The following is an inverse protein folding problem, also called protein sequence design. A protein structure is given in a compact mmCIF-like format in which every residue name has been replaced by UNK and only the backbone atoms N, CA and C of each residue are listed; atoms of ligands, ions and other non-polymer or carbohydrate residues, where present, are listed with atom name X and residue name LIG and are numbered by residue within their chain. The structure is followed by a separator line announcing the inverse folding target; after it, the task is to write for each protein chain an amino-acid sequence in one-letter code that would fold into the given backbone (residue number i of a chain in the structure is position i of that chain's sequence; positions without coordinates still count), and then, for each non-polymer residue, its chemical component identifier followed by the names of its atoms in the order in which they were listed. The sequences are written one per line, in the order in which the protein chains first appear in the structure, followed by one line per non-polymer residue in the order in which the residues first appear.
data_IF_090357579827
#
_entry.id   IF_090357579827
#
_cell.length_a   1.000
_cell.length_b   1.000
_cell.length_c   1.000
_cell.angle_alpha   90.00
_cell.angle_beta   90.00
_cell.angle_gamma   90.00
#
_symmetry.space_group_name_H-M   'P 1'
#
loop_
_entity.id
_entity.type
_entity.pdbx_description
1 polymer ?
#
# COMPACT_ATOMS: atom_id res chain seq x y z
N UNK A 1 -21.82 5.60 1.02
CA UNK A 1 -20.29 5.59 0.61
C UNK A 1 -21.00 6.92 -1.01
N UNK A 2 -21.40 6.60 -1.21
CA UNK A 2 -21.65 7.65 -2.60
C UNK A 2 -22.15 9.14 -2.13
N UNK A 3 -22.23 10.02 -0.95
CA UNK A 3 -21.94 10.71 -0.70
C UNK A 3 -21.23 11.34 -0.16
N UNK A 4 -20.36 10.45 0.10
CA UNK A 4 -18.87 11.06 0.72
C UNK A 4 -17.74 10.95 -0.65
N UNK A 5 -17.73 10.19 -1.54
CA UNK A 5 -16.66 9.99 -2.63
C UNK A 5 -17.22 10.86 -3.71
N UNK A 6 -18.46 10.82 -3.83
CA UNK A 6 -19.07 11.95 -5.21
C UNK A 6 -18.45 13.22 -5.28
N UNK A 7 -18.18 14.27 -3.87
CA UNK A 7 -18.12 15.49 -3.79
C UNK A 7 -16.17 15.85 -4.44
N UNK A 8 -15.33 14.93 -3.93
CA UNK A 8 -14.22 14.88 -3.95
C UNK A 8 -14.02 14.24 -5.94
N UNK A 9 -15.10 13.57 -6.27
CA UNK A 9 -14.64 13.18 -7.58
C UNK A 9 -14.06 14.38 -8.77
N UNK A 10 -13.45 14.53 -9.66
CA UNK A 10 -13.47 15.57 -10.34
C UNK A 10 -14.43 15.47 -11.78
N UNK A 11 -14.83 16.75 -12.07
CA UNK A 11 -16.10 16.79 -12.35
C UNK A 11 -16.59 16.51 -13.88
N UNK A 12 -15.37 15.52 -14.68
CA UNK A 12 -15.37 14.26 -15.82
C UNK A 12 -14.59 13.60 -15.59
N UNK A 13 -15.02 12.54 -14.44
CA UNK A 13 -14.53 11.72 -13.90
C UNK A 13 -15.05 10.28 -15.61
N UNK A 14 -14.16 9.64 -15.88
CA UNK A 14 -14.79 8.41 -16.63
C UNK A 14 -15.17 7.20 -16.21
N UNK A 15 -16.07 6.40 -16.00
CA UNK A 15 -16.50 5.84 -15.48
C UNK A 15 -15.57 4.46 -14.35
N UNK A 16 -14.66 4.31 -15.29
CA UNK A 16 -13.85 3.20 -14.83
C UNK A 16 -12.61 3.96 -13.70
N UNK A 17 -12.83 5.45 -14.10
CA UNK A 17 -12.04 6.09 -12.56
C UNK A 17 -12.75 6.21 -11.48
N UNK A 18 -13.88 6.51 -11.81
CA UNK A 18 -14.92 6.76 -10.67
C UNK A 18 -15.30 4.97 -10.01
N UNK A 19 -15.11 4.28 -10.42
CA UNK A 19 -15.19 2.68 -9.46
C UNK A 19 -14.02 2.48 -8.98
N UNK A 20 -12.19 2.83 -9.25
CA UNK A 20 -11.04 2.90 -8.65
C UNK A 20 -11.35 4.00 -7.89
N UNK A 21 -12.18 5.06 -7.46
CA UNK A 21 -12.18 6.06 -6.22
C UNK A 21 -13.45 5.20 -5.09
N UNK A 22 -13.89 4.60 -5.48
CA UNK A 22 -15.09 3.72 -4.86
C UNK A 22 -14.23 2.38 -4.05
N UNK A 23 -13.14 2.23 -4.59
CA UNK A 23 -12.85 0.48 -4.76
C UNK A 23 -11.55 1.55 -3.22
N UNK A 24 -11.31 2.11 -3.89
CA UNK A 24 -9.94 2.55 -2.40
C UNK A 24 -10.31 3.59 -1.23
N UNK A 25 -11.59 3.96 -1.65
CA UNK A 25 -12.59 4.57 -0.39
C UNK A 25 -12.80 3.45 0.73
N UNK A 26 -13.29 2.59 -0.40
CA UNK A 26 -13.71 1.36 0.38
C UNK A 26 -12.64 0.72 0.97
N UNK A 27 -11.29 0.36 0.61
CA UNK A 27 -10.42 0.13 1.26
C UNK A 27 -9.72 0.97 2.36
N UNK A 28 -9.39 1.81 2.16
CA UNK A 28 -9.45 2.75 3.44
C UNK A 28 -10.29 2.45 4.62
N UNK A 29 -11.52 2.57 4.22
CA UNK A 29 -12.39 2.75 5.44
C UNK A 29 -12.57 1.06 6.13
N UNK A 30 -12.14 0.35 5.26
CA UNK A 30 -12.04 -1.48 5.90
C UNK A 30 -10.62 -1.39 6.46
N UNK A 31 -9.37 -0.43 6.08
CA UNK A 31 -8.22 -0.72 7.06
C UNK A 31 -7.84 -0.04 8.63
N UNK A 32 -8.93 0.83 8.23
CA UNK A 32 -9.35 1.68 9.61
C UNK A 32 -9.68 1.01 10.43
N UNK A 33 -10.48 0.43 10.28
CA UNK A 33 -11.59 -1.15 11.60
C UNK A 33 -10.33 -1.72 12.03
N UNK A 34 -9.53 -2.21 10.39
CA UNK A 34 -8.86 -3.40 11.23
C UNK A 34 -7.48 -3.06 11.80
N UNK A 35 -7.37 -1.84 12.31
CA UNK A 35 -6.40 -1.42 13.24
C UNK A 35 -6.59 -1.75 14.55
N UNK A 36 -5.89 -2.70 15.39
CA UNK A 36 -5.49 -3.02 16.47
C UNK A 36 -5.99 -1.67 17.96
N UNK A 37 -6.90 -1.57 18.22
CA UNK A 37 -7.52 -0.55 19.17
C UNK A 37 -5.82 0.32 19.53
N UNK A 38 -5.26 1.32 19.44
CA UNK A 38 -4.36 2.18 19.64
C UNK A 38 -5.16 2.90 21.08
N UNK A 39 -5.79 2.90 21.73
CA UNK A 39 -6.38 3.66 22.95
C UNK A 39 -7.90 4.13 22.27
N UNK A 40 -8.91 3.02 22.85
CA UNK A 40 -10.60 3.13 23.21
C UNK A 40 -10.36 4.11 24.60
N UNK A 41 -9.95 5.42 24.38
CA UNK A 41 -10.76 6.38 25.64
C UNK A 41 -11.35 7.44 25.14
N UNK A 42 -12.63 7.33 25.52
CA UNK A 42 -14.01 8.16 24.72
C UNK A 42 -14.28 8.24 23.56
N UNK A 43 -15.56 7.46 22.98
CA UNK A 43 -16.41 8.29 22.72
C UNK A 43 -16.86 9.52 23.30
N UNK A 44 -16.35 10.43 22.68
CA UNK A 44 -17.00 11.45 22.56
C UNK A 44 -16.92 12.67 21.31
N UNK A 45 -18.02 13.46 20.59
CA UNK A 45 -18.45 13.35 19.73
C UNK A 45 -17.22 14.92 19.32
N UNK A 46 -16.35 14.53 18.10
CA UNK A 46 -15.91 15.72 17.36
C UNK A 46 -14.98 15.27 16.18
N UNK A 47 -15.86 15.72 15.08
CA UNK A 47 -15.42 16.68 14.06
C UNK A 47 -13.99 16.15 13.22
N UNK A 48 -14.18 16.18 11.75
CA UNK A 48 -13.55 16.04 10.45
C UNK A 48 -12.18 15.73 10.67
N UNK A 49 -11.22 15.97 11.69
CA UNK A 49 -9.65 16.54 11.88
C UNK A 49 -9.01 15.23 11.74
N UNK A 50 -9.66 14.44 12.03
CA UNK A 50 -8.92 12.29 11.76
C UNK A 50 -8.63 12.31 9.83
N UNK A 51 -9.42 12.70 9.67
CA UNK A 51 -8.82 12.46 7.54
C UNK A 51 -7.81 13.16 7.30
N UNK A 52 -7.42 14.46 8.16
CA UNK A 52 -6.21 15.26 7.84
C UNK A 52 -5.01 15.07 7.97
N UNK A 53 -4.95 13.90 9.13
CA UNK A 53 -3.29 13.55 9.95
C UNK A 53 -2.71 12.14 9.09
N UNK A 54 -3.73 11.68 8.05
CA UNK A 54 -3.61 10.41 7.33
C UNK A 54 -3.35 11.10 5.69
N UNK A 55 -3.85 12.25 5.27
CA UNK A 55 -3.55 12.90 4.47
C UNK A 55 -2.26 13.66 4.08
N UNK A 56 -2.06 14.19 5.40
CA UNK A 56 -0.84 14.94 5.51
C UNK A 56 0.80 14.47 5.39
N UNK A 57 0.67 13.03 5.79
CA UNK A 57 1.67 11.98 5.57
C UNK A 57 2.23 12.00 4.51
N UNK A 58 1.22 11.93 3.66
CA UNK A 58 1.27 11.55 2.03
C UNK A 58 1.26 13.04 1.28
N UNK A 59 1.64 13.93 1.33
CA UNK A 59 1.26 14.98 0.98
C UNK A 59 2.58 15.82 0.30
N UNK A 60 3.82 15.42 1.77
CA UNK A 60 5.71 15.93 1.72
C UNK A 60 6.04 15.24 0.43
N UNK A 61 5.79 13.98 0.37
CA UNK A 61 6.43 12.87 -0.46
C UNK A 61 6.32 13.54 -2.21
N UNK A 62 6.92 13.74 -2.70
CA UNK A 62 7.59 14.79 -3.94
C UNK A 62 7.23 13.65 -4.81
N UNK A 63 6.29 13.99 -6.40
CA UNK A 63 6.05 13.00 -7.43
C UNK A 63 6.63 10.86 -7.62
N UNK A 64 8.18 11.77 -7.23
CA UNK A 64 8.96 10.26 -7.68
C UNK A 64 9.49 9.75 -6.31
N UNK A 65 8.82 10.23 -5.14
CA UNK A 65 9.34 9.35 -3.93
C UNK A 65 8.27 8.42 -3.17
N UNK A 66 6.75 8.01 -3.71
CA UNK A 66 5.84 7.59 -3.32
C UNK A 66 5.69 6.10 -3.39
N UNK A 67 5.76 5.62 -2.32
CA UNK A 67 6.00 4.13 -2.46
C UNK A 67 4.73 3.68 -3.07
N UNK A 68 4.80 2.45 -4.16
CA UNK A 68 4.51 1.75 -4.63
C UNK A 68 3.40 0.36 -4.16
N UNK A 69 2.80 -0.34 -4.50
CA UNK A 69 2.46 -1.37 -3.68
C UNK A 69 3.47 -2.77 -3.73
N UNK A 70 4.26 -2.35 -4.96
CA UNK A 70 5.37 -3.47 -5.17
C UNK A 70 6.19 -3.37 -3.87
N UNK A 71 7.04 -1.50 -3.71
CA UNK A 71 7.43 -1.06 -2.31
C UNK A 71 6.86 -1.59 -1.12
N UNK A 72 5.43 -1.11 -1.19
CA UNK A 72 4.73 -2.04 0.54
C UNK A 72 5.14 -3.00 0.38
N UNK A 73 5.02 -3.93 -0.45
CA UNK A 73 5.04 -5.86 -0.21
C UNK A 73 6.06 -5.95 0.44
N UNK A 74 7.29 -5.54 -0.49
CA UNK A 74 8.66 -5.74 -0.29
C UNK A 74 9.14 -5.40 1.44
N UNK A 75 8.46 -3.91 1.80
CA UNK A 75 8.73 -3.31 3.37
C UNK A 75 7.59 -4.46 4.51
N UNK A 76 7.00 -5.43 3.62
CA UNK A 76 6.43 -5.78 4.60
C UNK A 76 7.29 -7.18 4.51
N UNK A 77 8.42 -7.54 4.15
CA UNK A 77 8.90 -8.71 4.00
C UNK A 77 10.17 -8.12 4.98
N UNK A 78 10.86 -6.74 4.70
CA UNK A 78 12.42 -6.67 4.68
C UNK A 78 12.29 -5.65 6.40
N UNK A 79 11.05 -5.07 6.46
CA UNK A 79 10.88 -4.19 7.51
C UNK A 79 9.38 -3.98 8.28
N UNK A 80 8.68 -5.08 9.01
CA UNK A 80 7.58 -5.10 9.65
C UNK A 80 7.50 -4.53 10.79
N UNK A 81 6.10 -3.63 10.88
CA UNK A 81 6.01 -2.78 12.30
C UNK A 81 6.54 -3.92 13.66
N UNK A 82 6.83 -2.79 14.09
CA UNK A 82 6.83 -3.43 15.38
C UNK A 82 6.47 -4.26 16.18
N UNK A 83 7.39 -5.77 16.31
CA UNK A 83 6.31 -6.56 17.38
C UNK A 83 5.41 -7.35 16.18
N UNK A 84 5.70 -7.12 15.13
CA UNK A 84 4.84 -7.87 13.76
C UNK A 84 5.81 -8.61 13.19
N UNK A 85 5.32 -9.89 12.53
CA UNK A 85 5.80 -11.31 12.17
C UNK A 85 5.90 -10.93 10.80
N UNK A 86 7.29 -10.41 9.97
CA UNK A 86 7.69 -10.13 8.99
C UNK A 86 6.72 -11.31 7.82
N UNK A 87 6.59 -10.75 6.52
CA UNK A 87 5.49 -11.58 5.45
C UNK A 87 7.13 -12.69 4.73
N UNK A 88 6.31 -13.61 4.50
CA UNK A 88 7.37 -14.55 4.25
C UNK A 88 7.57 -14.25 2.83
N UNK A 89 8.65 -14.18 2.32
CA UNK A 89 8.74 -13.62 0.94
C UNK A 89 8.02 -14.36 -0.04
N UNK A 90 8.45 -15.75 -0.39
CA UNK A 90 7.39 -16.20 -1.53
C UNK A 90 6.10 -15.91 -1.29
N UNK A 91 5.37 -15.80 -0.55
CA UNK A 91 4.31 -15.63 -0.16
C UNK A 91 3.63 -14.22 -0.70
N UNK A 92 4.52 -13.39 -0.26
CA UNK A 92 4.66 -11.74 -0.71
C UNK A 92 4.77 -11.82 -2.44
N UNK A 93 5.89 -12.38 -3.08
CA UNK A 93 6.04 -12.33 -4.59
C UNK A 93 4.70 -13.19 -4.97
N UNK A 94 4.58 -14.54 -4.69
CA UNK A 94 3.05 -14.88 -4.95
C UNK A 94 2.19 -14.26 -5.56
N UNK A 95 1.62 -13.50 -4.36
CA UNK A 95 0.56 -12.91 -4.01
C UNK A 95 0.69 -11.45 -5.24
N UNK A 96 1.90 -10.87 -4.82
CA UNK A 96 2.05 -10.00 -6.30
C UNK A 96 2.39 -10.30 -7.94
N UNK A 97 2.69 -11.55 -8.50
CA UNK A 97 2.27 -12.17 -9.13
C UNK A 97 1.26 -12.68 -9.75
N UNK A 98 -0.04 -12.83 -8.64
CA UNK A 98 -1.13 -13.10 -9.03
C UNK A 98 -2.04 -11.89 -9.08
N UNK A 99 -1.56 -10.62 -8.79
CA UNK A 99 -2.47 -9.62 -8.64
C UNK A 99 -1.49 -9.11 -10.61
N UNK A 100 -0.55 -8.89 -10.67
CA UNK A 100 -0.05 -8.64 -11.93
C UNK A 100 -0.70 -9.44 -13.38
N UNK A 101 -1.00 -10.49 -13.32
CA UNK A 101 -1.84 -11.60 -13.88
C UNK A 101 -3.46 -11.01 -13.98
N UNK A 102 -3.93 -10.19 -12.92
CA UNK A 102 -5.57 -9.83 -13.14
C UNK A 102 -5.88 -8.72 -13.94
N UNK A 103 -6.68 -9.06 -15.10
CA UNK A 103 -7.31 -7.85 -15.37
C UNK A 103 -8.79 -7.38 -14.12
N UNK A 104 -9.12 -6.12 -15.84
CA UNK A 104 -10.27 -5.37 -14.82
C UNK A 104 -11.41 -6.39 -15.30
N UNK A 105 -12.16 -6.91 -13.71
CA UNK A 105 -11.78 -5.92 -12.56
C UNK A 105 -11.44 -6.99 -11.96
N UNK A 106 -10.78 -7.81 -11.91
CA UNK A 106 -10.24 -9.36 -10.88
C UNK A 106 -9.20 -8.33 -9.82
N UNK A 107 -8.15 -7.29 -10.50
CA UNK A 107 -7.48 -6.26 -9.64
C UNK A 107 -8.00 -5.82 -8.07
N UNK A 108 -9.04 -5.53 -8.18
CA UNK A 108 -9.70 -4.80 -7.44
C UNK A 108 -10.16 -5.76 -5.85
N UNK A 109 -10.60 -7.23 -6.46
CA UNK A 109 -10.63 -8.38 -5.54
C UNK A 109 -9.55 -8.92 -4.95
N UNK A 110 -8.70 -9.31 -5.62
CA UNK A 110 -7.34 -9.27 -4.83
C UNK A 110 -6.56 -8.51 -4.24
N UNK A 111 -6.37 -7.27 -4.71
CA UNK A 111 -5.91 -6.17 -3.99
C UNK A 111 -6.62 -6.03 -2.50
N UNK A 112 -7.97 -6.02 -2.68
CA UNK A 112 -8.39 -5.48 -0.85
C UNK A 112 -7.91 -6.80 0.01
N UNK A 113 -7.82 -8.40 -0.31
CA UNK A 113 -7.22 -8.64 0.14
C UNK A 113 -5.45 -8.72 0.60
N UNK A 114 -4.88 -7.84 -0.43
CA UNK A 114 -3.40 -7.71 -0.10
C UNK A 114 -3.09 -6.51 0.90
N UNK A 115 -3.99 -5.21 0.56
CA UNK A 115 -4.06 -4.40 1.86
C UNK A 115 -4.66 -4.56 3.38
N UNK A 116 -5.55 -5.09 3.14
CA UNK A 116 -5.50 -6.47 4.41
C UNK A 116 -4.48 -7.01 4.79
N UNK A 117 -3.82 -7.49 4.55
CA UNK A 117 -2.63 -8.26 4.74
C UNK A 117 -1.30 -7.08 5.37
N UNK A 118 -0.98 -6.60 4.44
CA UNK A 118 -0.41 -5.17 4.55
C UNK A 118 -0.59 -4.47 5.80
N UNK A 119 -1.97 -4.28 6.19
CA UNK A 119 -2.24 -3.24 7.71
C UNK A 119 -2.00 -4.25 8.83
N UNK A 120 -2.00 -5.75 8.81
CA UNK A 120 -1.67 -6.72 9.56
C UNK A 120 -0.20 -6.50 10.35
N UNK A 121 0.66 -6.59 8.65
CA UNK A 121 2.21 -6.02 9.38
C UNK A 121 2.44 -4.66 9.16
N UNK A 122 1.72 -3.53 9.68
CA UNK A 122 2.01 -2.60 10.25
C UNK A 122 2.58 -1.77 9.08
N UNK A 123 2.34 -2.15 7.64
CA UNK A 123 3.00 -1.08 6.43
C UNK A 123 1.89 -0.51 5.73
N UNK A 124 2.65 0.92 5.83
CA UNK A 124 1.88 1.94 5.18
C UNK A 124 1.77 1.61 3.71
N UNK A 125 0.68 1.78 3.12
CA UNK A 125 -0.21 1.67 1.57
C UNK A 125 -0.31 3.19 1.27
N UNK A 126 0.29 3.54 0.60
CA UNK A 126 0.24 4.78 -0.11
C UNK A 126 -0.77 5.18 -0.97
N UNK A 127 -2.14 5.87 -0.53
CA UNK A 127 -3.26 5.60 -1.57
C UNK A 127 -3.79 6.36 -2.57
N UNK A 128 -2.84 7.80 -2.43
CA UNK A 128 -2.93 8.36 -4.01
C UNK A 128 -2.32 7.53 -4.86
N UNK A 129 -0.83 6.83 -4.63
CA UNK A 129 -0.29 6.38 -5.77
C UNK A 129 -0.78 4.66 -5.92
N UNK A 130 -1.52 4.55 -4.93
CA UNK A 130 -2.41 3.50 -5.38
C UNK A 130 -3.82 3.14 -6.75
N UNK A 131 -4.27 4.74 -5.99
CA UNK A 131 -5.55 5.33 -6.81
C UNK A 131 -4.76 5.87 -8.26
N UNK A 132 -3.63 6.01 -8.54
CA UNK A 132 -3.72 6.34 -9.69
C UNK A 132 -2.94 5.16 -10.38
N UNK A 133 -2.45 3.88 -10.06
CA UNK A 133 -2.18 2.92 -10.28
C UNK A 133 -3.46 1.95 -11.09
N UNK A 134 -4.66 2.43 -10.28
CA UNK A 134 -5.38 1.51 -10.18
C UNK A 134 -6.63 2.42 -11.98
N UNK A 135 -6.52 3.82 -11.47
CA UNK A 135 -7.04 4.72 -13.05
C UNK A 135 -6.51 4.11 -14.24
N UNK A 136 -4.68 4.22 -14.10
CA UNK A 136 -4.23 3.32 -15.34
C UNK A 136 -4.44 2.01 -15.43
N UNK A 137 -4.60 1.27 -14.74
CA UNK A 137 -4.72 -0.43 -14.40
C UNK A 137 -5.76 -0.45 -16.02
N UNK A 138 -6.79 -0.14 -16.54
CA UNK A 138 -7.69 -0.88 -17.59
C UNK A 138 -6.50 -0.44 -18.40
N UNK A 139 -5.87 0.33 -19.16
CA UNK A 139 -5.47 0.76 -20.41
C UNK A 139 -3.76 0.82 -20.33
N UNK A 140 -3.02 0.68 -19.42
CA UNK A 140 -1.36 0.58 -18.80
C UNK A 140 -1.02 -0.61 -17.98
N UNK A 141 -2.17 -1.49 -18.05
CA UNK A 141 -2.13 -2.54 -16.75
C UNK A 141 -0.43 -3.02 -16.65
N UNK A 142 0.16 -3.63 -18.27
CA UNK A 142 1.55 -4.01 -18.56
C UNK A 142 2.90 -3.51 -17.71
N UNK A 143 2.44 -1.83 -17.89
CA UNK A 143 3.15 -0.89 -17.48
C UNK A 143 3.20 -0.65 -15.49
N UNK A 144 2.24 -0.69 -15.20
CA UNK A 144 1.77 -0.65 -13.65
C UNK A 144 2.03 -1.51 -12.87
N UNK A 145 1.87 -2.91 -13.64
CA UNK A 145 2.37 -4.51 -13.30
C UNK A 145 3.57 -4.61 -13.33
N UNK A 146 4.59 -3.71 -14.44
CA UNK A 146 6.04 -4.09 -14.19
C UNK A 146 6.86 -3.09 -13.59
N UNK A 147 6.00 -1.94 -13.17
CA UNK A 147 6.27 -0.98 -11.79
C UNK A 147 6.71 -1.75 -10.87
N UNK A 148 5.26 -2.39 -10.26
CA UNK A 148 4.96 -3.15 -8.78
C UNK A 148 6.21 -4.10 -9.31
N UNK A 149 6.60 -4.73 -9.74
CA UNK A 149 7.65 -5.76 -9.63
C UNK A 149 8.57 -5.50 -9.53
N UNK A 150 8.95 -4.43 -10.49
CA UNK A 150 10.33 -3.55 -10.47
C UNK A 150 10.46 -2.94 -9.04
N UNK A 151 9.96 -2.48 -8.71
CA UNK A 151 9.63 -1.57 -7.30
C UNK A 151 10.17 -2.84 -6.17
N UNK A 152 9.30 -3.75 -6.26
CA UNK A 152 9.07 -4.97 -5.22
C UNK A 152 10.61 -5.32 -5.14
N UNK A 153 11.32 -5.93 -6.40
CA UNK A 153 12.60 -6.68 -6.32
C UNK A 153 13.75 -5.82 -6.16
N UNK A 154 13.82 -4.64 -6.47
CA UNK A 154 14.87 -3.01 -6.29
C UNK A 154 14.53 -2.87 -4.43
N UNK A 155 13.90 -2.81 -4.19
CA UNK A 155 13.64 -3.22 -2.24
C UNK A 155 14.11 -4.08 -1.45
N UNK A 156 13.93 -5.00 -1.94
CA UNK A 156 14.11 -6.33 -1.47
C UNK A 156 15.87 -6.18 -1.81
N UNK A 157 16.60 -6.11 -3.31
CA UNK A 157 17.88 -6.22 -3.20
C UNK A 157 18.48 -4.88 -2.42
N UNK A 158 17.85 -4.00 -2.54
CA UNK A 158 18.75 -3.28 -1.46
C UNK A 158 18.69 -3.48 -0.39
N UNK A 159 17.54 -4.27 0.67
CA UNK A 159 17.63 -4.64 1.94
C UNK A 159 18.85 -5.21 2.14
N UNK A 160 18.61 -6.73 0.91
CA UNK A 160 19.71 -7.82 1.38
C UNK A 160 21.40 -7.11 0.49
N UNK A 161 21.09 -6.03 0.16
CA UNK A 161 22.32 -5.61 0.38
C UNK A 161 23.45 -4.26 1.71
N UNK A 162 22.04 -3.95 2.12
CA UNK A 162 22.06 -2.89 3.09
C UNK A 162 22.80 -4.15 4.65
N UNK A 163 22.10 -5.20 4.62
CA UNK A 163 22.72 -6.50 5.67
C UNK A 163 23.97 -6.88 5.48
N UNK A 164 24.09 -7.13 4.49
CA UNK A 164 25.64 -7.88 4.05
C UNK A 164 26.72 -6.43 4.19
N UNK A 165 26.46 -5.43 4.05
CA UNK A 165 27.14 -4.09 4.31
C UNK A 165 27.26 -3.73 6.18
N UNK A 166 25.85 -4.22 6.99
CA UNK A 166 26.53 -4.53 8.42
C UNK A 166 26.93 -5.37 8.91
N UNK A 167 27.08 -6.69 8.03
CA UNK A 167 27.93 -7.41 8.72
C UNK A 167 29.49 -7.31 8.80
N UNK A 168 30.21 -6.49 8.45
CA UNK A 168 31.73 -6.99 8.62
C UNK A 168 32.37 -6.18 9.95
N UNK A 169 32.32 -6.84 11.11
CA UNK A 169 33.65 -5.95 12.05
C UNK A 169 33.81 -7.45 13.31
N UNK A 170 33.06 -8.24 13.24
CA UNK A 170 32.94 -9.41 14.54
C UNK A 170 34.02 -10.86 14.37
N UNK A 171 34.87 -10.68 13.42
CA UNK A 171 35.42 -11.97 13.18
C UNK A 171 37.01 -11.61 13.08
N UNK A 172 37.71 -10.86 12.84
CA UNK A 172 38.94 -10.13 13.24
C UNK A 172 39.50 -9.53 14.20
N UNK A 173 39.10 -10.09 15.44
CA UNK A 173 39.40 -10.00 16.40
C UNK A 173 39.64 -11.52 17.53
N UNK A 174 40.56 -12.52 16.81
CA UNK A 174 40.86 -13.46 18.08
C UNK A 174 41.91 -14.11 17.90
#
# INVERSE_FOLDING_TARGET
MHALVAPLLPPSVRQDHEYAYYAVAAMIAASVRNRPNAGSAKEETSDVDDVEEVAAADADAGPGNRPDLGQSLAWAVCRPGSGRRAMNRATAEKRLHLLVRQGYPGVYQHLAGVVRHLGAVEVQVNWGQLLDDLCQWRYRRDHVAKRWLQSYYRTLNEADRRAEQHHPSLEESA
#
